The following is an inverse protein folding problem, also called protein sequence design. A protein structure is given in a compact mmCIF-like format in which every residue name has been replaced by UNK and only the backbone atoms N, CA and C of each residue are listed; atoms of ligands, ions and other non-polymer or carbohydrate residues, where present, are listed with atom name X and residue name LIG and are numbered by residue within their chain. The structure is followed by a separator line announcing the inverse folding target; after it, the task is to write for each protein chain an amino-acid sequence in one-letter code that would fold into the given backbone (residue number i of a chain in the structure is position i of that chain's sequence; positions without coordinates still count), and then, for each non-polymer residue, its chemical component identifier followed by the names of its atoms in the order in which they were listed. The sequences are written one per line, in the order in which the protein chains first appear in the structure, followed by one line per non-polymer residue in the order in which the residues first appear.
data_IF_083494587674
#
_entry.id   IF_083494587674
#
_cell.length_a   1.000
_cell.length_b   1.000
_cell.length_c   1.000
_cell.angle_alpha   90.00
_cell.angle_beta   90.00
_cell.angle_gamma   90.00
#
_symmetry.space_group_name_H-M   'P 1'
#
loop_
_entity.id
_entity.type
_entity.pdbx_description
1 polymer ?
#
# COMPACT_ATOMS: atom_id res chain seq x y z
N UNK A 1 44.80 -4.93 -14.21
CA UNK A 1 44.91 -4.08 -13.18
C UNK A 1 43.81 -5.22 -11.44
N UNK A 2 44.77 -5.23 -10.89
CA UNK A 2 43.80 -5.80 -9.31
C UNK A 2 44.16 -4.55 -8.41
N UNK A 3 43.14 -4.20 -8.09
CA UNK A 3 43.29 -3.48 -6.80
C UNK A 3 42.48 -5.05 -5.39
N UNK A 4 43.59 -5.41 -5.06
CA UNK A 4 44.03 -6.26 -3.98
C UNK A 4 43.99 -5.16 -2.62
N UNK A 5 43.48 -5.32 -1.50
CA UNK A 5 43.71 -5.12 -0.39
C UNK A 5 43.15 -3.71 0.38
N UNK A 6 41.89 -3.84 0.89
CA UNK A 6 42.09 -3.07 2.55
C UNK A 6 41.88 -4.10 3.16
N UNK A 7 42.22 -3.22 4.61
CA UNK A 7 42.26 -4.49 5.60
C UNK A 7 41.55 -4.26 6.48
N UNK A 8 40.42 -4.97 6.91
CA UNK A 8 39.39 -4.82 7.83
C UNK A 8 40.27 -4.77 9.45
N UNK A 9 40.27 -3.74 9.91
CA UNK A 9 40.92 -3.87 11.56
C UNK A 9 39.90 -3.42 12.14
N UNK A 10 39.45 -4.90 13.42
CA UNK A 10 39.34 -4.96 14.46
C UNK A 10 39.41 -3.90 15.92
N UNK A 11 38.69 -3.26 15.62
CA UNK A 11 39.06 -2.43 17.26
C UNK A 11 37.56 -2.66 17.83
N UNK A 12 38.07 -3.71 19.04
CA UNK A 12 37.32 -4.21 19.94
C UNK A 12 36.91 -2.76 20.81
N UNK A 13 36.76 -1.66 21.01
CA UNK A 13 37.11 -1.00 22.44
C UNK A 13 36.31 0.11 22.65
N UNK A 14 35.31 0.44 21.61
CA UNK A 14 34.36 1.87 21.29
C UNK A 14 33.16 1.10 21.92
N UNK A 15 32.72 0.01 22.61
CA UNK A 15 31.46 -0.11 22.94
C UNK A 15 30.91 -0.08 24.10
N UNK A 16 31.48 0.88 25.14
CA UNK A 16 31.48 1.34 26.25
C UNK A 16 31.09 2.94 26.62
N UNK A 17 31.16 3.46 25.88
CA UNK A 17 30.56 5.21 25.86
C UNK A 17 29.08 5.09 25.95
N UNK A 18 28.32 4.09 24.80
CA UNK A 18 27.55 4.95 24.32
C UNK A 18 26.07 4.39 25.42
N UNK A 19 26.16 3.16 25.90
CA UNK A 19 24.83 2.88 26.80
C UNK A 19 24.67 4.67 27.93
N UNK A 20 25.53 5.45 28.69
CA UNK A 20 25.18 6.49 29.27
C UNK A 20 24.29 7.36 28.78
N UNK A 21 24.19 7.35 27.62
CA UNK A 21 23.63 8.98 26.62
C UNK A 21 22.01 8.68 26.62
N UNK A 22 21.42 7.41 26.73
CA UNK A 22 20.43 6.77 26.91
C UNK A 22 19.23 6.81 27.60
N UNK A 23 20.20 6.72 28.66
CA UNK A 23 19.12 6.86 29.99
C UNK A 23 19.08 8.07 30.86
N UNK A 24 19.52 9.31 30.51
CA UNK A 24 19.37 10.34 30.98
C UNK A 24 18.41 11.12 30.46
N UNK A 25 17.51 10.85 29.17
CA UNK A 25 16.84 11.61 28.53
C UNK A 25 15.04 11.05 28.70
N UNK A 26 15.01 10.22 29.38
CA UNK A 26 13.98 8.97 29.82
C UNK A 26 12.98 9.65 30.87
N UNK A 27 13.68 10.65 31.12
CA UNK A 27 13.24 11.31 33.02
C UNK A 27 12.07 12.46 33.12
N UNK A 28 12.14 13.50 31.88
CA UNK A 28 11.54 14.59 32.37
C UNK A 28 10.51 14.83 31.85
N UNK A 29 9.70 14.19 31.81
CA UNK A 29 8.32 14.85 30.44
C UNK A 29 7.17 13.92 31.06
N UNK A 30 7.29 12.76 32.37
CA UNK A 30 5.87 12.57 33.05
C UNK A 30 5.23 13.23 33.50
N UNK A 31 5.51 14.67 33.79
CA UNK A 31 4.70 15.46 35.00
C UNK A 31 3.62 16.46 34.16
N UNK A 32 2.34 16.57 34.59
CA UNK A 32 1.37 17.68 34.54
C UNK A 32 0.80 18.15 33.06
N UNK A 33 -0.34 17.34 32.98
CA UNK A 33 -1.61 18.09 32.65
C UNK A 33 -2.81 16.96 33.19
N UNK A 34 -3.05 17.10 33.96
CA UNK A 34 -4.57 16.43 34.41
C UNK A 34 -5.62 17.98 34.68
N UNK A 35 -6.14 18.45 34.04
CA UNK A 35 -7.03 19.32 34.43
C UNK A 35 -7.78 20.02 33.49
N UNK A 36 -9.19 19.34 33.13
CA UNK A 36 -10.90 19.76 32.52
C UNK A 36 -10.24 20.89 31.00
N UNK A 37 -11.08 19.70 30.05
CA UNK A 37 -12.48 20.25 30.13
C UNK A 37 -13.13 18.99 29.47
N UNK A 38 -14.20 18.94 30.49
CA UNK A 38 -14.84 17.38 29.50
C UNK A 38 -15.59 18.39 28.79
N UNK A 39 -15.65 18.43 27.47
CA UNK A 39 -16.26 19.01 26.30
C UNK A 39 -17.77 18.27 26.41
N UNK A 40 -18.72 18.75 27.09
CA UNK A 40 -20.66 18.42 27.04
C UNK A 40 -20.86 19.67 25.94
N UNK A 41 -20.49 19.76 24.77
CA UNK A 41 -20.93 19.97 23.85
C UNK A 41 -21.53 19.84 22.79
N UNK A 42 -21.56 18.38 22.50
CA UNK A 42 -22.30 17.47 21.50
C UNK A 42 -23.92 17.69 21.50
N UNK A 43 -24.57 18.82 21.66
CA UNK A 43 -26.01 18.95 21.54
C UNK A 43 -26.16 20.29 20.92
N UNK A 44 -24.90 21.08 20.60
CA UNK A 44 -24.84 22.50 19.66
C UNK A 44 -24.43 21.94 18.56
N UNK A 45 -23.96 21.09 17.68
CA UNK A 45 -23.43 20.52 16.30
C UNK A 45 -24.51 19.80 15.54
N UNK A 46 -25.71 19.51 16.53
CA UNK A 46 -27.11 18.91 16.17
C UNK A 46 -28.01 20.14 15.74
N UNK A 47 -27.43 21.22 15.58
CA UNK A 47 -28.55 22.50 15.60
C UNK A 47 -27.67 22.86 14.11
N UNK A 48 -27.04 22.50 13.71
CA UNK A 48 -26.50 23.00 12.16
C UNK A 48 -26.43 22.46 11.19
N UNK A 49 -27.11 21.31 11.34
CA UNK A 49 -27.54 20.19 10.64
C UNK A 49 -28.63 20.21 9.97
N UNK A 50 -30.01 20.87 10.24
CA UNK A 50 -31.52 21.43 9.71
C UNK A 50 -31.22 22.34 8.96
N UNK A 51 -30.29 24.00 8.72
CA UNK A 51 -30.74 24.70 7.87
C UNK A 51 -30.10 24.98 6.66
N UNK A 52 -29.07 23.62 6.02
CA UNK A 52 -28.41 23.67 5.03
C UNK A 52 -29.03 22.51 3.91
N UNK A 53 -30.34 22.49 4.43
CA UNK A 53 -31.26 21.35 3.73
C UNK A 53 -32.78 22.50 2.87
N UNK A 54 -31.86 23.59 2.10
CA UNK A 54 -32.83 24.53 1.34
C UNK A 54 -32.14 24.67 -0.09
N UNK A 55 -31.36 24.41 -0.94
CA UNK A 55 -30.84 24.47 -2.48
C UNK A 55 -31.36 22.70 -2.73
N UNK A 56 -32.15 21.92 -2.55
CA UNK A 56 -32.51 21.12 -3.64
C UNK A 56 -33.28 21.87 -4.97
N UNK A 57 -32.63 21.10 -5.76
CA UNK A 57 -33.66 21.07 -7.04
C UNK A 57 -33.36 22.25 -8.26
N UNK A 58 -32.89 22.15 -9.17
CA UNK A 58 -32.71 22.45 -10.69
C UNK A 58 -32.02 20.90 -11.15
N UNK A 59 -32.12 20.10 -11.25
CA UNK A 59 -32.44 19.62 -12.42
C UNK A 59 -31.99 19.83 -14.02
N UNK A 60 -30.97 18.36 -14.26
CA UNK A 60 -31.93 17.19 -14.56
C UNK A 60 -31.71 17.05 -16.16
N UNK A 61 -30.26 17.15 -16.81
CA UNK A 61 -29.88 17.02 -17.91
C UNK A 61 -30.02 15.29 -18.50
N UNK A 62 -30.48 14.46 -19.28
CA UNK A 62 -30.22 13.32 -19.66
C UNK A 62 -29.05 12.60 -19.90
N UNK A 63 -28.96 11.34 -19.53
CA UNK A 63 -27.58 10.91 -20.20
C UNK A 63 -27.81 10.31 -21.90
N UNK A 64 -27.28 11.04 -22.90
CA UNK A 64 -27.04 10.59 -23.99
C UNK A 64 -26.44 9.88 -24.19
N UNK A 65 -26.45 8.02 -23.77
CA UNK A 65 -25.57 6.93 -23.68
C UNK A 65 -26.03 6.11 -24.90
N UNK A 66 -25.84 7.18 -26.31
CA UNK A 66 -26.04 6.64 -27.51
C UNK A 66 -25.23 4.75 -27.44
N UNK A 67 -25.85 3.65 -27.50
CA UNK A 67 -25.15 2.94 -28.09
C UNK A 67 -24.03 3.19 -29.29
N UNK A 68 -22.97 2.73 -28.88
CA UNK A 68 -22.00 2.77 -29.42
C UNK A 68 -21.18 1.33 -29.30
N UNK A 69 -21.79 0.24 -29.72
CA UNK A 69 -21.31 -1.20 -30.23
C UNK A 69 -19.79 -0.61 -31.42
N UNK A 70 -18.57 -1.01 -30.79
CA UNK A 70 -17.46 -1.32 -30.67
C UNK A 70 -16.87 -1.92 -29.62
N UNK A 71 -17.08 -3.43 -29.87
CA UNK A 71 -15.81 -4.25 -28.81
C UNK A 71 -14.65 -3.62 -29.00
N UNK A 72 -14.10 -2.54 -28.52
CA UNK A 72 -12.99 -2.32 -27.97
C UNK A 72 -12.72 -2.99 -26.58
N UNK A 73 -11.36 -3.43 -26.15
CA UNK A 73 -11.35 -4.33 -24.55
C UNK A 73 -11.41 -3.02 -23.74
N UNK A 74 -11.86 -3.12 -22.60
CA UNK A 74 -11.49 -1.07 -21.65
C UNK A 74 -9.96 -0.85 -21.70
N UNK A 75 -10.25 0.38 -22.49
CA UNK A 75 -8.92 1.33 -22.15
C UNK A 75 -8.97 1.71 -20.82
N UNK A 76 -8.50 1.00 -19.93
CA UNK A 76 -8.48 0.84 -18.47
C UNK A 76 -7.51 1.92 -18.40
N UNK A 77 -8.08 3.18 -17.64
CA UNK A 77 -7.04 4.13 -17.53
C UNK A 77 -5.89 3.74 -16.88
N UNK A 78 -5.04 4.83 -16.96
CA UNK A 78 -3.78 4.19 -16.08
C UNK A 78 -4.12 4.43 -14.11
N UNK A 79 -3.33 3.73 -13.60
CA UNK A 79 -3.86 3.25 -12.20
C UNK A 79 -3.68 4.48 -11.26
N UNK A 80 -4.19 4.43 -10.39
CA UNK A 80 -3.94 5.43 -9.12
C UNK A 80 -3.00 4.66 -8.07
N UNK A 81 -1.59 5.12 -7.77
CA UNK A 81 -0.56 4.63 -7.08
C UNK A 81 -0.74 5.08 -5.44
N UNK A 82 -1.73 6.01 -5.01
CA UNK A 82 -2.20 6.22 -4.21
C UNK A 82 -3.31 5.11 -3.66
N UNK A 83 -3.98 5.49 -4.35
CA UNK A 83 -5.32 4.11 -4.11
C UNK A 83 -4.44 3.33 -3.78
N UNK A 84 -3.61 2.34 -5.06
CA UNK A 84 -3.05 1.29 -4.59
C UNK A 84 -2.71 1.11 -3.34
N UNK A 85 -1.48 1.92 -3.15
CA UNK A 85 -0.73 1.74 -1.37
C UNK A 85 -1.72 1.50 -0.44
N UNK A 86 -3.28 1.84 -0.12
CA UNK A 86 -3.93 1.65 0.22
C UNK A 86 -4.56 0.13 0.45
N UNK A 87 -4.85 -0.06 -0.87
CA UNK A 87 -5.38 -1.24 -1.05
C UNK A 87 -4.01 -2.47 -0.99
N UNK A 88 -3.15 -1.98 -1.13
CA UNK A 88 -1.96 -3.29 -0.57
C UNK A 88 -1.44 -2.87 0.92
N UNK A 89 -2.16 -1.84 1.56
CA UNK A 89 -2.02 -2.22 2.89
C UNK A 89 -2.92 -3.53 3.40
N UNK A 90 -4.02 -2.95 2.90
CA UNK A 90 -5.28 -4.04 3.15
C UNK A 90 -5.47 -5.22 3.45
N UNK A 91 -4.06 -5.88 1.96
CA UNK A 91 -5.09 -6.78 1.04
C UNK A 91 -3.04 -7.03 1.22
N UNK A 92 -2.60 -7.52 0.54
CA UNK A 92 -1.14 -7.58 0.46
C UNK A 92 -0.12 -7.79 1.40
N UNK A 93 -0.22 -6.77 2.37
CA UNK A 93 0.96 -7.16 3.68
C UNK A 93 1.07 -8.22 3.76
N UNK A 94 -0.05 -9.20 4.39
CA UNK A 94 -0.12 -10.12 4.78
C UNK A 94 1.15 -11.02 4.57
N UNK A 95 1.51 -11.11 3.36
CA UNK A 95 2.56 -11.95 2.79
C UNK A 95 3.39 -11.08 2.03
N UNK A 96 3.85 -10.18 1.54
CA UNK A 96 4.43 -9.01 1.05
C UNK A 96 5.06 -8.25 1.80
N UNK A 97 5.20 -8.25 3.00
CA UNK A 97 5.46 -7.30 4.37
C UNK A 97 5.01 -5.59 3.70
N UNK A 98 4.98 -4.71 5.10
CA UNK A 98 4.39 -3.23 4.41
C UNK A 98 5.56 -2.84 3.84
N UNK A 99 6.57 -3.09 3.79
CA UNK A 99 8.21 -2.81 2.90
C UNK A 99 8.12 -3.21 1.79
N UNK A 100 7.37 -4.10 1.16
CA UNK A 100 7.75 -5.18 -0.36
C UNK A 100 8.80 -5.40 -0.21
N UNK A 101 9.47 -6.03 0.79
CA UNK A 101 10.40 -6.51 1.05
C UNK A 101 10.25 -8.37 1.04
N UNK A 102 9.13 -8.37 0.45
CA UNK A 102 8.71 -9.73 0.69
C UNK A 102 8.90 -10.89 2.35
N UNK A 103 8.26 -11.73 2.81
CA UNK A 103 8.38 -12.42 3.69
C UNK A 103 8.79 -14.04 3.28
N UNK A 104 9.66 -14.43 4.15
CA UNK A 104 10.35 -15.85 3.77
C UNK A 104 8.85 -16.97 4.36
N UNK A 105 9.38 -17.63 3.20
CA UNK A 105 7.85 -18.75 3.20
C UNK A 105 6.90 -18.66 2.97
N UNK A 106 6.22 -16.95 2.89
CA UNK A 106 4.90 -16.40 2.65
C UNK A 106 4.67 -15.85 1.08
N UNK A 107 5.98 -15.03 1.09
CA UNK A 107 5.86 -13.86 -0.01
C UNK A 107 7.05 -13.32 -0.85
N UNK A 108 7.54 -13.32 -2.22
CA UNK A 108 8.21 -12.92 -2.45
C UNK A 108 8.35 -11.25 -2.20
N UNK A 109 9.60 -10.92 -2.28
CA UNK A 109 10.33 -9.78 -2.49
C UNK A 109 9.25 -8.50 -3.37
N UNK A 110 8.55 -7.62 -3.87
CA UNK A 110 7.81 -6.94 -4.58
C UNK A 110 8.81 -5.83 -5.38
N UNK A 111 9.54 -5.23 -4.45
CA UNK A 111 10.85 -4.07 -4.80
C UNK A 111 11.98 -4.56 -3.90
N UNK A 112 13.21 -4.20 -4.22
CA UNK A 112 13.38 -4.09 -5.82
C UNK A 112 12.82 -5.34 -6.32
N UNK A 113 12.43 -5.32 -7.64
CA UNK A 113 11.82 -6.75 -8.40
C UNK A 113 11.89 -6.77 -9.75
N UNK A 114 12.52 -7.46 -10.88
CA UNK A 114 12.66 -7.01 -12.10
C UNK A 114 11.39 -7.49 -12.72
N UNK A 115 10.79 -8.47 -12.06
CA UNK A 115 9.15 -9.07 -12.77
C UNK A 115 8.19 -7.87 -12.58
N UNK A 116 8.15 -7.29 -11.25
CA UNK A 116 7.66 -6.39 -11.18
C UNK A 116 7.81 -5.16 -12.85
N UNK A 117 8.85 -4.59 -12.52
CA UNK A 117 9.42 -3.38 -13.55
C UNK A 117 9.27 -3.87 -14.96
N UNK A 118 9.52 -5.28 -15.12
CA UNK A 118 9.41 -5.51 -16.67
C UNK A 118 7.89 -5.51 -16.97
N UNK A 119 7.04 -5.94 -16.29
CA UNK A 119 5.60 -5.39 -16.87
C UNK A 119 4.79 -4.91 -17.02
N UNK A 120 4.00 -4.53 -17.98
CA UNK A 120 2.58 -3.54 -18.27
C UNK A 120 1.97 -3.77 -17.00
N UNK A 121 1.71 -2.00 -16.82
CA UNK A 121 0.97 -1.89 -15.83
C UNK A 121 -0.73 -2.95 -15.56
N UNK A 122 -1.26 -3.66 -16.69
CA UNK A 122 -2.12 -3.73 -16.81
C UNK A 122 -1.71 -5.66 -17.12
N UNK A 123 -0.56 -5.62 -17.87
CA UNK A 123 -0.06 -6.99 -17.26
C UNK A 123 -0.06 -7.64 -15.73
N UNK A 124 0.75 -6.56 -14.53
CA UNK A 124 0.62 -6.99 -13.52
C UNK A 124 -0.49 -7.21 -12.76
N UNK A 125 -1.73 -6.23 -13.46
CA UNK A 125 -2.69 -6.30 -12.86
C UNK A 125 -3.65 -7.62 -13.38
N UNK A 126 -3.69 -7.87 -14.53
CA UNK A 126 -3.98 -9.52 -14.85
C UNK A 126 -3.48 -10.56 -14.15
N UNK A 127 -1.72 -10.62 -14.07
CA UNK A 127 -1.42 -11.50 -13.30
C UNK A 127 -1.82 -11.26 -11.61
N UNK A 128 -2.14 -10.15 -11.06
CA UNK A 128 -2.57 -9.67 -9.92
C UNK A 128 -3.69 -10.62 -9.80
N UNK A 129 -4.61 -10.49 -10.91
CA UNK A 129 -6.17 -10.96 -11.23
C UNK A 129 -5.94 -12.57 -11.01
N UNK A 130 -4.89 -13.05 -11.86
CA UNK A 130 -5.06 -14.55 -11.27
C UNK A 130 -4.72 -15.26 -10.15
N UNK A 131 -3.37 -14.36 -10.12
CA UNK A 131 -2.34 -15.30 -8.63
C UNK A 131 -1.50 -15.93 -9.62
N UNK A 132 -1.13 -16.76 -8.67
CA UNK A 132 0.41 -17.88 -9.13
C UNK A 132 -0.26 -18.77 -8.07
N UNK A 133 -0.47 -20.10 -8.92
CA UNK A 133 -0.45 -21.35 -7.70
C UNK A 133 0.82 -22.14 -7.59
N UNK A 134 0.62 -22.84 -6.43
CA UNK A 134 2.19 -23.54 -6.39
C UNK A 134 2.20 -24.70 -7.36
N UNK A 135 1.15 -25.07 -8.36
CA UNK A 135 1.11 -26.04 -9.89
C UNK A 135 1.79 -25.49 -11.10
N UNK A 136 1.76 -24.15 -11.39
CA UNK A 136 1.91 -23.33 -12.04
C UNK A 136 4.21 -23.70 -12.34
N UNK A 137 4.05 -23.79 -13.36
CA UNK A 137 5.56 -23.95 -13.94
C UNK A 137 6.31 -23.27 -13.50
N UNK A 138 5.77 -22.24 -13.79
CA UNK A 138 7.01 -20.87 -13.14
C UNK A 138 6.98 -20.20 -12.04
N UNK A 139 6.23 -20.97 -11.12
CA UNK A 139 6.16 -20.86 -9.42
C UNK A 139 7.40 -21.21 -9.23
N UNK A 140 8.33 -20.42 -8.83
CA UNK A 140 9.59 -20.32 -7.99
C UNK A 140 9.98 -20.11 -6.64
N UNK A 141 8.74 -19.83 -6.06
CA UNK A 141 8.37 -19.75 -4.35
C UNK A 141 8.28 -21.30 -4.05
N UNK A 142 7.29 -22.03 -4.58
CA UNK A 142 6.55 -23.27 -3.81
C UNK A 142 5.45 -22.88 -3.29
N UNK A 143 5.13 -21.71 -3.27
CA UNK A 143 3.92 -21.04 -2.31
C UNK A 143 3.25 -20.32 -3.33
N UNK A 144 1.76 -20.62 -2.77
CA UNK A 144 0.65 -20.09 -3.47
C UNK A 144 0.13 -18.35 -3.84
N UNK A 145 0.18 -18.07 -4.76
CA UNK A 145 -0.16 -16.29 -4.35
C UNK A 145 -1.84 -16.86 -5.34
N UNK A 146 -2.75 -16.52 -4.24
CA UNK A 146 -3.86 -16.61 -4.75
C UNK A 146 -4.61 -15.38 -5.82
N UNK A 147 -5.51 -15.70 -6.32
CA UNK A 147 -6.66 -14.72 -7.00
C UNK A 147 -6.72 -13.29 -6.40
N UNK A 148 -6.56 -12.30 -7.23
CA UNK A 148 -6.62 -11.13 -5.96
C UNK A 148 -6.00 -10.88 -4.78
N UNK A 149 -4.84 -11.59 -4.52
CA UNK A 149 -4.28 -11.26 -3.05
C UNK A 149 -5.25 -11.96 -2.76
N UNK A 150 -6.43 -12.93 -2.59
CA UNK A 150 -6.91 -13.66 -1.85
C UNK A 150 -8.30 -12.48 -1.63
N UNK A 151 -8.48 -11.96 -2.25
CA UNK A 151 -9.42 -10.72 -1.82
C UNK A 151 -10.09 -10.43 -2.84
N UNK A 152 -11.70 -11.34 -2.95
CA UNK A 152 -11.95 -11.64 -4.36
C UNK A 152 -13.59 -9.99 -4.58
N UNK A 153 -13.14 -9.32 -3.50
CA UNK A 153 -14.06 -7.78 -3.85
C UNK A 153 -13.17 -6.78 -4.50
N UNK A 154 -12.10 -7.39 -4.86
CA UNK A 154 -11.11 -5.87 -5.69
C UNK A 154 -11.49 -6.67 -7.21
N UNK A 155 -11.98 -5.32 -7.83
CA UNK A 155 -12.34 -5.26 -9.24
C UNK A 155 -11.10 -4.54 -10.19
N UNK A 156 -11.46 -4.65 -11.32
CA UNK A 156 -10.08 -4.81 -12.43
C UNK A 156 -9.34 -3.02 -12.27
N UNK A 157 -10.13 -1.94 -11.81
CA UNK A 157 -9.55 -0.58 -11.37
C UNK A 157 -8.74 -0.92 -10.10
N UNK A 158 -9.11 -1.59 -9.20
CA UNK A 158 -8.42 -1.90 -7.47
C UNK A 158 -6.90 -2.26 -8.08
N UNK A 159 -7.17 -3.17 -9.22
CA UNK A 159 -5.52 -3.84 -9.43
C UNK A 159 -4.86 -3.23 -10.05
N UNK A 160 -5.52 -2.36 -11.41
CA UNK A 160 -4.49 -1.12 -11.63
C UNK A 160 -4.30 -0.55 -10.98
N UNK A 161 -4.79 0.23 -10.21
CA UNK A 161 -4.07 1.10 -8.93
C UNK A 161 -2.85 0.35 -8.36
N UNK A 162 -3.17 -0.90 -7.61
CA UNK A 162 -1.96 -1.75 -6.80
C UNK A 162 -0.89 -1.97 -8.08
N UNK A 163 -1.03 -2.27 -9.41
CA UNK A 163 -0.41 -2.06 -10.09
C UNK A 163 1.08 -1.34 -10.21
N UNK A 164 0.26 -0.13 -10.37
CA UNK A 164 0.73 1.44 -10.76
C UNK A 164 1.33 1.65 -9.19
N UNK A 165 0.80 1.52 -8.43
CA UNK A 165 2.09 1.20 -7.04
C UNK A 165 2.95 0.48 -6.67
N UNK A 166 2.69 -0.67 -7.10
CA UNK A 166 3.97 -1.52 -7.42
C UNK A 166 5.64 -1.16 -8.09
N UNK A 167 4.74 -0.56 -9.45
CA UNK A 167 5.83 0.08 -10.42
C UNK A 167 6.27 1.09 -9.89
N UNK A 168 5.74 2.03 -8.97
CA UNK A 168 5.81 3.43 -8.82
C UNK A 168 7.15 3.07 -7.77
N UNK A 169 7.39 1.75 -7.07
CA UNK A 169 8.72 1.50 -5.79
C UNK A 169 9.53 0.96 -6.71
N UNK A 170 9.89 0.62 -7.61
CA UNK A 170 11.19 0.04 -8.79
C UNK A 170 11.67 0.81 -9.79
#
# INVERSE_FOLDING_TARGET
MSCSQCPYTKDSSAITTWTWIWTATQQIMTTRNKGRRRMKTNKLITLVAVLALALAACGGGSSDSDGSDATAPPSSGAGDAVAGADIYKGTCTACHGPDLAGIEGLGLPLAPSEFVSSMSEADLAEFIAQGRPTSDPDNTSGVDMPPKGGNPSLDDQDLLDVAAYLQAQN
#
